data_IF_892970319888
#
_entry.id   IF_892970319888
#
_cell.length_a   1.000
_cell.length_b   1.000
_cell.length_c   1.000
_cell.angle_alpha   90.00
_cell.angle_beta   90.00
_cell.angle_gamma   90.00
#
_symmetry.space_group_name_H-M   'P 1'
#
loop_
_entity.id
_entity.type
_entity.pdbx_description
1 polymer ?
#
# COMPACT_ATOMS: atom_id res chain seq x y z
N UNK A 1 34.28 12.52 5.10
CA UNK A 1 33.24 10.96 4.99
C UNK A 1 32.53 11.00 4.36
N UNK A 2 32.49 10.71 2.77
CA UNK A 2 31.41 10.16 2.17
C UNK A 2 30.62 9.67 2.73
N UNK A 3 29.12 10.11 2.61
CA UNK A 3 27.98 9.41 2.86
C UNK A 3 28.25 8.52 1.95
N UNK A 4 28.37 7.12 1.52
CA UNK A 4 27.80 6.60 0.45
C UNK A 4 26.03 6.78 0.26
N UNK A 5 26.13 7.23 -0.85
CA UNK A 5 24.58 7.13 -0.89
C UNK A 5 24.28 5.82 -1.13
N UNK A 6 23.00 5.20 -0.39
CA UNK A 6 22.88 3.93 -0.66
C UNK A 6 22.02 4.22 -2.46
N UNK A 7 22.99 3.16 -3.43
CA UNK A 7 22.16 3.27 -4.67
C UNK A 7 20.91 2.98 -4.33
N UNK A 8 19.96 4.41 -5.11
CA UNK A 8 18.53 3.97 -5.21
C UNK A 8 18.64 2.74 -6.01
N UNK A 9 17.02 2.13 -5.23
CA UNK A 9 16.56 0.69 -6.50
C UNK A 9 16.34 1.36 -7.54
N UNK A 10 16.65 1.09 -8.94
CA UNK A 10 16.18 1.89 -10.27
C UNK A 10 14.63 0.86 -10.26
N UNK A 11 13.46 1.59 -10.61
CA UNK A 11 12.02 1.05 -11.12
C UNK A 11 11.09 1.78 -12.12
N UNK A 12 10.88 0.61 -12.77
CA UNK A 12 10.32 0.92 -14.52
C UNK A 12 8.84 1.42 -14.37
N UNK A 13 8.46 2.24 -14.85
CA UNK A 13 6.92 2.37 -14.57
C UNK A 13 6.58 2.32 -16.20
N UNK A 14 5.60 0.93 -15.81
CA UNK A 14 4.86 0.29 -17.13
C UNK A 14 3.53 -0.29 -16.56
N UNK A 15 2.37 0.62 -17.28
CA UNK A 15 1.26 0.37 -17.37
C UNK A 15 0.35 0.52 -16.46
N UNK A 16 0.38 1.38 -15.08
CA UNK A 16 -0.40 1.70 -14.21
C UNK A 16 0.30 0.68 -12.97
N UNK A 17 1.96 0.28 -13.12
CA UNK A 17 2.64 -0.61 -12.20
C UNK A 17 3.99 -0.14 -12.20
N UNK A 18 4.77 -0.30 -11.18
CA UNK A 18 6.24 0.13 -11.12
C UNK A 18 6.83 -1.25 -10.77
N UNK A 19 7.67 -1.35 -12.21
CA UNK A 19 8.55 -2.95 -11.77
C UNK A 19 9.93 -2.81 -11.57
N UNK A 20 10.69 -3.27 -10.36
CA UNK A 20 11.59 -3.53 -10.16
C UNK A 20 12.13 -4.75 -10.61
N UNK A 21 13.53 -4.73 -11.71
CA UNK A 21 13.64 -5.84 -12.76
C UNK A 21 14.62 -6.59 -12.04
N UNK A 22 15.68 -5.76 -11.33
CA UNK A 22 16.74 -6.77 -10.51
C UNK A 22 16.17 -7.88 -9.56
N UNK A 23 16.91 -8.63 -9.84
CA UNK A 23 15.60 -9.75 -8.64
C UNK A 23 16.25 -9.12 -7.45
N UNK A 24 17.80 -8.88 -7.43
CA UNK A 24 18.35 -8.86 -5.77
C UNK A 24 17.51 -7.48 -5.15
N UNK A 25 17.67 -6.72 -5.61
CA UNK A 25 16.81 -5.46 -5.23
C UNK A 25 15.41 -5.53 -5.05
N UNK A 26 14.95 -6.58 -5.73
CA UNK A 26 13.62 -6.92 -5.77
C UNK A 26 13.49 -7.62 -4.40
N UNK A 27 14.25 -8.51 -4.20
CA UNK A 27 14.14 -9.55 -2.83
C UNK A 27 14.53 -8.51 -1.88
N UNK A 28 15.04 -7.60 -2.10
CA UNK A 28 16.00 -6.52 -0.63
C UNK A 28 14.26 -5.87 0.09
N UNK A 29 13.75 -5.29 -0.98
CA UNK A 29 12.63 -4.19 -0.80
C UNK A 29 11.69 -5.02 -0.35
N UNK A 30 11.21 -6.33 -0.74
CA UNK A 30 10.36 -7.31 0.07
C UNK A 30 10.68 -7.63 1.07
N UNK A 31 11.39 -7.60 1.67
CA UNK A 31 12.09 -8.65 3.14
C UNK A 31 11.93 -7.15 3.88
N UNK A 32 12.04 -6.03 3.40
CA UNK A 32 12.43 -5.14 4.63
C UNK A 32 10.98 -4.54 4.87
N UNK A 33 9.85 -4.63 4.32
CA UNK A 33 8.30 -4.00 4.62
C UNK A 33 7.31 -5.09 3.95
N UNK A 34 7.74 -5.93 3.54
CA UNK A 34 6.82 -6.80 2.10
C UNK A 34 6.29 -5.55 0.84
N UNK A 35 6.93 -4.92 0.37
CA UNK A 35 6.99 -4.26 -0.59
C UNK A 35 6.41 -4.55 -1.68
N UNK A 36 5.42 -4.39 -2.48
CA UNK A 36 5.62 -5.17 -3.94
C UNK A 36 4.83 -6.76 -3.78
N UNK A 37 4.41 -7.28 -5.36
CA UNK A 37 4.47 -8.61 -5.81
C UNK A 37 5.31 -9.22 -6.38
N UNK A 38 5.77 -10.44 -6.26
CA UNK A 38 6.96 -11.53 -6.85
C UNK A 38 6.06 -11.43 -8.38
N UNK A 39 6.15 -10.89 -9.63
CA UNK A 39 5.37 -11.06 -10.73
C UNK A 39 5.14 -12.77 -10.97
N UNK A 40 3.86 -13.13 -10.86
CA UNK A 40 3.52 -14.96 -11.16
C UNK A 40 3.57 -15.40 -9.90
N UNK A 41 3.43 -14.72 -8.81
CA UNK A 41 4.15 -15.56 -7.24
C UNK A 41 2.89 -15.16 -6.45
N UNK A 42 2.10 -16.11 -5.98
CA UNK A 42 0.85 -15.21 -5.51
C UNK A 42 1.22 -15.08 -3.79
N UNK A 43 2.51 -16.05 -3.11
CA UNK A 43 2.90 -15.96 -1.94
C UNK A 43 4.60 -16.47 -1.90
N UNK A 44 5.65 -15.47 -1.72
CA UNK A 44 6.64 -16.39 -1.13
C UNK A 44 6.89 -17.37 -0.28
N UNK A 45 7.08 -18.14 -0.51
CA UNK A 45 7.46 -20.04 0.32
C UNK A 45 8.87 -19.06 0.84
N UNK A 46 9.47 -20.62 1.66
CA UNK A 46 11.07 -20.77 2.59
C UNK A 46 12.18 -19.71 2.08
N UNK A 47 11.61 -20.05 -0.16
CA UNK A 47 13.12 -18.84 -0.74
C UNK A 47 12.43 -18.05 -1.02
N UNK A 48 12.83 -16.87 -0.96
CA UNK A 48 12.36 -15.96 -2.07
C UNK A 48 12.93 -16.09 -3.89
N UNK A 49 11.67 -15.41 -4.28
CA UNK A 49 11.97 -15.66 -5.80
C UNK A 49 13.06 -15.05 -6.51
N UNK A 50 13.60 -15.47 -7.08
CA UNK A 50 14.21 -14.98 -8.63
C UNK A 50 13.64 -14.33 -9.76
N UNK A 51 12.46 -13.41 -9.24
CA UNK A 51 11.83 -12.73 -9.82
C UNK A 51 11.57 -11.10 -9.52
N UNK A 52 11.03 -10.16 -10.75
CA UNK A 52 10.82 -8.71 -10.38
C UNK A 52 9.91 -8.61 -9.66
N UNK A 53 9.58 -7.92 -9.15
CA UNK A 53 8.76 -7.11 -8.00
C UNK A 53 8.31 -6.09 -8.85
N UNK A 54 6.53 -6.10 -8.73
CA UNK A 54 5.28 -5.06 -8.91
C UNK A 54 5.45 -4.66 -7.70
N UNK A 55 5.59 -3.12 -7.68
CA UNK A 55 4.91 -2.44 -7.19
C UNK A 55 3.32 -1.55 -7.43
N UNK A 56 2.53 -1.44 -6.47
CA UNK A 56 1.41 -0.35 -6.97
C UNK A 56 1.71 1.23 -7.02
N UNK A 57 1.36 1.82 -7.73
CA UNK A 57 1.67 3.41 -7.63
C UNK A 57 1.73 3.80 -6.65
N UNK A 58 0.72 3.71 -5.49
CA UNK A 58 0.99 3.94 -3.84
C UNK A 58 2.32 4.04 -3.45
N UNK A 59 2.36 2.42 -2.90
CA UNK A 59 3.99 1.64 -2.87
C UNK A 59 5.22 2.55 -3.49
N UNK A 60 5.39 2.57 -4.75
CA UNK A 60 6.11 3.38 -5.40
C UNK A 60 6.37 4.39 -5.01
N UNK A 61 5.45 5.07 -5.30
CA UNK A 61 5.36 6.50 -4.47
C UNK A 61 5.50 6.97 -3.38
N UNK A 62 5.26 6.05 -2.13
CA UNK A 62 5.91 5.99 -1.07
C UNK A 62 7.65 5.60 -0.76
N UNK A 63 7.95 4.81 -1.56
CA UNK A 63 9.30 4.85 -1.53
C UNK A 63 10.45 5.47 -2.58
N UNK A 64 9.91 5.99 -3.19
CA UNK A 64 10.06 7.09 -4.32
C UNK A 64 10.75 8.42 -2.85
N UNK A 65 9.69 8.56 -2.08
CA UNK A 65 9.20 9.56 -1.40
C UNK A 65 10.64 9.15 -0.38
N UNK A 66 10.82 8.07 0.51
CA UNK A 66 11.75 8.27 1.00
C UNK A 66 12.92 7.62 0.43
N UNK A 67 13.16 8.34 -0.48
CA UNK A 67 14.38 7.72 -1.62
C UNK A 67 15.23 6.30 -1.32
N UNK A 68 14.61 5.50 -1.38
CA UNK A 68 14.61 3.67 -1.63
C UNK A 68 14.80 3.61 -3.11
N UNK A 69 13.53 3.75 -3.51
CA UNK A 69 13.68 4.01 -4.92
C UNK A 69 14.09 4.94 -6.08
N UNK A 70 14.04 5.33 -7.34
CA UNK A 70 14.22 6.13 -8.47
C UNK A 70 13.03 5.49 -9.77
N UNK A 71 12.25 6.19 -10.19
CA UNK A 71 11.22 5.47 -10.97
C UNK A 71 11.73 6.50 -12.47
N UNK A 72 11.37 5.58 -13.01
CA UNK A 72 11.67 5.64 -14.23
C UNK A 72 11.15 5.29 -15.51
N UNK A 73 10.80 5.84 -16.75
CA UNK A 73 9.93 5.84 -17.53
C UNK A 73 10.67 3.96 -18.64
N UNK A 74 9.80 3.65 -19.67
CA UNK A 74 10.40 3.35 -20.32
C UNK A 74 11.18 3.34 -21.39
N UNK A 75 11.69 4.16 -21.97
CA UNK A 75 12.62 4.84 -22.39
C UNK A 75 14.48 5.07 -21.05
N UNK A 76 13.54 5.18 -20.05
CA UNK A 76 14.87 5.01 -18.60
C UNK A 76 15.52 6.47 -18.43
N UNK A 77 14.37 7.25 -19.00
CA UNK A 77 14.32 8.30 -18.06
C UNK A 77 13.58 8.54 -16.64
N UNK A 78 14.27 9.43 -16.17
CA UNK A 78 13.69 9.61 -14.58
C UNK A 78 12.56 10.28 -14.09
N UNK A 79 11.43 9.60 -13.91
CA UNK A 79 9.85 10.94 -13.87
C UNK A 79 9.84 11.55 -12.49
N UNK A 80 10.23 12.41 -12.30
CA UNK A 80 9.94 13.17 -11.23
C UNK A 80 8.94 13.06 -10.57
N UNK A 81 8.92 13.13 -8.89
CA UNK A 81 7.81 13.10 -8.38
C UNK A 81 6.31 13.59 -8.38
N UNK A 82 6.50 14.75 -8.83
CA UNK A 82 5.09 15.16 -9.35
C UNK A 82 4.25 14.68 -10.30
N UNK A 83 5.78 14.43 -11.62
CA UNK A 83 4.52 14.25 -12.77
C UNK A 83 3.97 12.56 -12.27
N UNK A 84 4.86 12.12 -11.63
CA UNK A 84 4.52 10.27 -10.80
C UNK A 84 3.23 10.30 -10.38
N UNK A 85 3.00 11.53 -9.02
CA UNK A 85 2.08 11.64 -8.41
C UNK A 85 0.63 12.22 -9.34
N UNK A 86 0.76 13.31 -10.68
CA UNK A 86 -0.50 13.59 -11.49
C UNK A 86 -0.54 12.18 -12.38
N UNK A 87 0.23 11.31 -12.98
CA UNK A 87 -0.21 10.02 -13.11
C UNK A 87 -0.95 9.09 -12.59
N UNK A 88 -0.29 8.78 -11.25
CA UNK A 88 -1.03 7.59 -9.87
C UNK A 88 -2.57 8.06 -9.97
N UNK A 89 -2.44 9.58 -10.11
CA UNK A 89 -4.32 10.22 -9.74
C UNK A 89 -5.03 9.50 -10.57
N UNK A 90 -4.50 9.12 -12.16
CA UNK A 90 -5.51 9.16 -13.43
C UNK A 90 -5.90 7.51 -12.82
N UNK A 91 -5.30 6.83 -11.83
CA UNK A 91 -5.59 5.27 -11.72
C UNK A 91 -6.35 4.88 -10.61
N UNK A 92 -6.04 5.99 -9.70
CA UNK A 92 -6.70 5.86 -8.29
C UNK A 92 -7.87 7.16 -7.84
N UNK A 93 -9.08 6.88 -7.83
CA UNK A 93 -9.65 7.89 -7.33
C UNK A 93 -9.27 8.09 -5.78
N UNK A 94 -9.68 9.29 -5.80
CA UNK A 94 -9.38 9.53 -4.06
C UNK A 94 -8.10 9.21 -4.04
N UNK A 95 -6.59 8.99 -4.73
CA UNK A 95 -5.31 8.94 -4.67
C UNK A 95 -4.96 9.84 -3.69
N UNK A 96 -4.58 10.71 -3.67
CA UNK A 96 -4.32 11.71 -2.63
C UNK A 96 -4.70 11.23 -0.43
N UNK A 97 -6.00 10.43 -0.49
CA UNK A 97 -6.36 10.05 0.61
C UNK A 97 -6.17 8.84 1.02
N UNK A 98 -6.20 7.96 0.16
CA UNK A 98 -5.54 6.72 -0.10
C UNK A 98 -3.62 6.79 0.12
N UNK A 99 -3.12 7.40 -0.67
CA UNK A 99 -2.09 7.31 -0.12
C UNK A 99 -1.67 8.35 1.61
N UNK A 100 -2.51 9.35 1.84
CA UNK A 100 -2.05 9.54 2.82
C UNK A 100 -2.62 8.82 3.92
N UNK A 101 -3.60 7.89 3.98
CA UNK A 101 -3.86 6.62 4.68
C UNK A 101 -2.83 5.57 5.12
N UNK A 102 -1.81 5.32 3.80
CA UNK A 102 -0.98 4.27 3.14
C UNK A 102 0.36 4.49 4.26
N UNK A 103 0.76 6.00 3.63
CA UNK A 103 1.91 7.06 4.50
C UNK A 103 1.69 6.59 5.81
N UNK A 104 0.93 7.11 6.56
CA UNK A 104 0.61 6.96 8.02
C UNK A 104 0.48 5.88 8.36
N UNK A 105 0.10 4.75 8.11
CA UNK A 105 0.83 3.28 8.11
C UNK A 105 1.46 2.80 8.14
N UNK A 106 2.15 3.25 6.77
CA UNK A 106 3.73 2.20 7.24
C UNK A 106 4.63 3.18 7.69
N UNK A 107 4.64 4.77 8.51
CA UNK A 107 5.27 5.45 9.31
C UNK A 107 5.14 5.01 10.95
N UNK A 108 3.73 4.34 10.93
CA UNK A 108 3.54 4.02 12.10
C UNK A 108 4.24 2.30 12.36
N UNK A 109 4.71 1.84 11.32
CA UNK A 109 5.48 0.71 11.18
C UNK A 109 4.70 -0.66 11.10
N UNK A 110 3.34 -0.22 10.37
CA UNK A 110 2.64 -1.52 9.31
C UNK A 110 3.36 -1.98 8.40
N UNK A 111 2.58 -3.11 7.83
CA UNK A 111 2.91 -3.65 7.02
C UNK A 111 1.51 -3.23 6.32
N UNK A 112 1.49 -2.64 4.62
CA UNK A 112 0.22 -2.71 4.01
C UNK A 112 0.40 -2.87 2.64
N UNK A 113 -0.74 -4.08 2.75
CA UNK A 113 -0.90 -4.71 1.19
C UNK A 113 -2.22 -4.44 0.78
N UNK A 114 -2.28 -4.39 -0.20
CA UNK A 114 -3.67 -4.72 -0.86
C UNK A 114 -4.81 -5.67 -0.26
N UNK A 115 -5.82 -4.47 0.11
CA UNK A 115 -6.97 -5.50 0.59
C UNK A 115 -8.23 -6.12 0.09
N UNK A 116 -7.99 -6.16 -1.39
CA UNK A 116 -8.55 -6.59 -2.47
C UNK A 116 -9.66 -8.05 -2.50
N UNK A 117 -8.55 -8.65 -1.92
CA UNK A 117 -8.77 -10.64 -1.52
C UNK A 117 -10.32 -10.66 -0.36
N UNK A 118 -10.11 -9.44 0.91
CA UNK A 118 -10.84 -9.33 1.88
C UNK A 118 -12.04 -7.95 1.64
N UNK A 119 -12.65 -7.52 0.22
CA UNK A 119 -13.19 -6.50 0.25
C UNK A 119 -12.96 -5.44 0.40
N UNK A 120 -11.74 -5.32 1.03
CA UNK A 120 -11.44 -3.64 1.73
C UNK A 120 -10.11 -2.96 1.01
N UNK A 121 -9.66 -1.83 1.15
CA UNK A 121 -8.81 -1.34 0.21
C UNK A 121 -7.02 -1.75 0.89
N UNK A 122 -7.24 -1.71 2.25
CA UNK A 122 -6.07 -2.27 2.73
C UNK A 122 -6.38 -3.44 3.46
N UNK A 123 -5.55 -4.10 3.48
CA UNK A 123 -5.12 -5.43 4.56
C UNK A 123 -3.88 -4.77 5.59
N UNK A 124 -3.94 -4.41 6.51
CA UNK A 124 -3.19 -4.26 7.15
C UNK A 124 -2.51 -5.01 8.60
N UNK A 125 -0.96 -5.61 8.60
CA UNK A 125 -0.31 -6.51 9.43
C UNK A 125 0.58 -5.75 10.35
N UNK A 126 0.89 -5.92 11.62
CA UNK A 126 1.81 -5.15 12.43
C UNK A 126 3.25 -5.87 12.02
N UNK A 127 3.17 -7.32 11.44
CA UNK A 127 4.67 -7.91 11.04
C UNK A 127 4.85 -8.30 9.91
N UNK A 128 3.58 -8.61 9.14
CA UNK A 128 3.17 -9.51 7.60
C UNK A 128 2.09 -10.35 7.62
N UNK A 129 2.19 -10.58 6.27
CA UNK A 129 1.33 -12.13 5.65
C UNK A 129 2.37 -13.16 5.90
N UNK A 130 1.56 -14.09 6.85
CA UNK A 130 2.07 -15.36 7.22
C UNK A 130 2.97 -15.34 8.60
N UNK A 131 2.91 -14.52 9.64
CA UNK A 131 3.27 -13.77 10.81
C UNK A 131 2.25 -13.46 11.31
N UNK A 132 1.18 -12.98 10.98
CA UNK A 132 0.02 -12.38 11.57
C UNK A 132 -0.72 -13.14 11.50
N UNK A 133 -1.67 -13.61 12.10
CA UNK A 133 -3.31 -14.68 12.29
C UNK A 133 -4.36 -13.82 11.19
N UNK A 134 -4.46 -12.41 11.72
CA UNK A 134 -5.16 -11.33 11.31
C UNK A 134 -5.17 -10.14 10.92
N UNK A 135 -5.16 -9.95 9.59
CA UNK A 135 -4.96 -8.44 9.59
C UNK A 135 -6.13 -7.24 9.37
N UNK A 136 -5.75 -6.19 10.19
CA UNK A 136 -6.66 -4.99 9.99
C UNK A 136 -7.41 -4.92 8.64
N UNK A 137 -9.11 -4.64 8.36
CA UNK A 137 -8.96 -4.49 6.86
C UNK A 137 -9.55 -2.94 7.43
N UNK A 138 -8.77 -2.35 6.50
CA UNK A 138 -8.95 -0.48 6.32
C UNK A 138 -9.74 -0.29 4.97
N UNK A 139 -10.66 0.73 5.24
CA UNK A 139 -11.21 1.65 3.92
C UNK A 139 -10.85 2.44 4.05
N UNK A 140 -10.82 3.34 3.12
CA UNK A 140 -10.53 4.98 3.40
C UNK A 140 -11.75 5.54 2.81
N UNK A 141 -12.20 6.47 3.50
CA UNK A 141 -13.30 7.65 3.42
C UNK A 141 -12.70 9.01 3.43
N UNK A 142 -13.33 9.51 2.62
CA UNK A 142 -13.13 10.93 2.29
C UNK A 142 -14.15 11.78 3.84
N UNK A 143 -14.06 12.67 4.22
CA UNK A 143 -14.85 12.81 5.18
C UNK A 143 -16.03 13.79 4.77
N UNK A 144 -16.13 14.47 3.77
CA UNK A 144 -16.92 14.56 3.05
C UNK A 144 -18.08 14.11 1.99
N UNK A 145 -17.58 12.72 2.31
CA UNK A 145 -18.53 12.14 1.26
C UNK A 145 -19.11 11.22 2.48
N UNK A 146 -20.52 11.02 2.19
CA UNK A 146 -21.80 10.49 2.58
C UNK A 146 -21.57 8.51 2.25
N UNK A 147 -21.41 8.23 3.25
CA UNK A 147 -21.60 7.03 3.59
C UNK A 147 -23.02 6.23 3.19
N UNK A 148 -22.93 5.17 2.12
CA UNK A 148 -24.07 4.84 1.91
C UNK A 148 -24.61 3.56 2.85
N UNK A 149 -25.53 3.53 3.90
CA UNK A 149 -25.56 2.30 4.72
C UNK A 149 -25.60 0.45 4.19
N UNK A 150 -25.22 0.58 2.90
CA UNK A 150 -24.48 -0.64 2.41
C UNK A 150 -23.20 -0.68 2.35
N UNK A 151 -22.15 0.49 2.65
CA UNK A 151 -21.13 -0.21 3.27
C UNK A 151 -20.83 -0.67 4.34
N UNK A 152 -21.88 0.16 5.26
CA UNK A 152 -21.75 -0.07 6.83
C UNK A 152 -21.93 -1.56 6.41
N UNK A 153 -23.27 -2.42 5.72
CA UNK A 153 -23.47 -3.52 5.62
C UNK A 153 -22.38 -4.39 5.59
N UNK A 154 -21.62 -3.70 4.29
CA UNK A 154 -20.67 -4.76 3.75
C UNK A 154 -19.64 -4.68 4.79
N UNK A 155 -18.95 -3.73 5.35
CA UNK A 155 -18.20 -3.41 6.46
C UNK A 155 -18.09 -4.86 7.75
N UNK A 156 -19.59 -4.79 8.08
CA UNK A 156 -20.58 -6.03 8.94
C UNK A 156 -19.52 -7.65 8.51
N UNK A 157 -20.48 -7.45 7.03
CA UNK A 157 -20.13 -8.85 6.67
C UNK A 157 -18.69 -8.93 6.45
N UNK A 158 -17.78 -8.50 5.88
CA UNK A 158 -16.35 -8.49 5.92
C UNK A 158 -15.80 -8.47 7.20
N UNK A 159 -16.66 -8.03 8.18
CA UNK A 159 -15.59 -8.27 9.68
C UNK A 159 -16.43 -9.81 10.16
N UNK A 160 -17.27 -10.10 10.01
CA UNK A 160 -18.38 -11.50 10.59
C UNK A 160 -17.61 -12.39 10.22
N UNK A 161 -17.16 -12.62 8.76
CA UNK A 161 -16.78 -13.76 8.15
C UNK A 161 -15.24 -14.56 8.11
N UNK A 162 -14.17 -13.38 8.62
CA UNK A 162 -12.85 -13.44 8.76
C UNK A 162 -12.55 -13.32 10.40
N UNK A 163 -13.25 -12.64 11.10
CA UNK A 163 -13.31 -12.37 12.62
C UNK A 163 -12.26 -10.79 12.63
N UNK A 164 -12.12 -10.45 11.54
CA UNK A 164 -10.91 -9.54 11.23
C UNK A 164 -11.75 -8.17 11.48
N UNK A 165 -10.84 -6.85 12.25
CA UNK A 165 -11.24 -5.75 13.04
C UNK A 165 -11.28 -4.86 11.75
N UNK A 166 -12.77 -4.65 11.06
CA UNK A 166 -13.07 -3.66 9.82
C UNK A 166 -12.79 -2.25 10.47
N UNK A 167 -12.17 -1.25 9.60
CA UNK A 167 -11.60 0.04 10.25
C UNK A 167 -12.33 0.90 8.94
N UNK A 168 -12.41 2.37 9.31
CA UNK A 168 -12.63 3.14 8.34
C UNK A 168 -11.58 4.18 8.64
N UNK A 169 -10.68 4.45 7.57
CA UNK A 169 -9.58 5.59 7.79
C UNK A 169 -10.29 6.59 6.84
N UNK A 170 -10.21 8.37 7.51
CA UNK A 170 -10.59 9.12 6.92
C UNK A 170 -9.58 10.24 7.36
N UNK A 171 -9.30 11.31 6.44
CA UNK A 171 -8.07 12.01 6.24
C UNK A 171 -8.79 13.41 6.28
N UNK A 172 -8.74 14.04 7.87
CA UNK A 172 -9.39 15.23 8.13
C UNK A 172 -8.96 16.38 7.39
N UNK A 173 -10.17 17.11 6.56
CA UNK A 173 -9.50 18.14 5.31
C UNK A 173 -8.71 19.47 6.29
N UNK A 174 -9.06 19.70 7.49
CA UNK A 174 -8.54 20.64 8.38
C UNK A 174 -7.04 20.69 8.97
N UNK A 175 -6.54 19.65 9.64
CA UNK A 175 -5.73 19.06 9.94
C UNK A 175 -4.52 17.99 8.96
N UNK A 176 -4.84 17.41 7.95
CA UNK A 176 -4.76 16.36 7.40
C UNK A 176 -4.31 15.43 8.02
N UNK A 177 -4.42 15.01 9.30
CA UNK A 177 -4.42 14.30 10.28
C UNK A 177 -5.07 12.88 10.05
N UNK A 178 -4.77 11.52 9.76
CA UNK A 178 -5.50 10.50 9.76
C UNK A 178 -6.69 9.81 11.18
N UNK A 179 -7.83 10.29 10.75
CA UNK A 179 -8.58 9.21 12.42
C UNK A 179 -8.93 7.63 11.68
N UNK A 180 -9.19 7.24 12.77
CA UNK A 180 -9.40 5.60 12.59
C UNK A 180 -10.16 5.02 13.44
N UNK A 181 -11.89 4.67 12.80
CA UNK A 181 -13.08 4.31 12.92
C UNK A 181 -12.63 2.77 13.07
N UNK A 182 -12.94 2.29 14.50
CA UNK A 182 -12.97 1.17 14.41
C UNK A 182 -14.42 0.17 14.33
N UNK A 183 -15.04 -0.54 13.26
CA UNK A 183 -16.29 -1.23 13.62
C UNK A 183 -15.80 -2.44 14.48
N UNK A 184 -17.06 -2.92 15.56
CA UNK A 184 -16.99 -4.17 16.31
C UNK A 184 -18.48 -4.43 15.99
N UNK A 185 -18.97 -5.60 15.90
CA UNK A 185 -20.11 -6.00 16.35
C UNK A 185 -20.53 -6.58 17.19
N UNK A 186 -21.62 -5.91 17.79
CA UNK A 186 -21.79 -5.42 19.25
C UNK A 186 -23.44 -6.34 18.96
N UNK A 187 -23.53 -7.32 19.94
CA UNK A 187 -24.74 -8.53 20.92
C UNK A 187 -25.56 -7.59 21.66
N UNK A 188 -26.53 -6.99 21.61
CA UNK A 188 -27.27 -6.58 22.80
C UNK A 188 -27.50 -7.63 24.20
#
# INVERSE_FOLDING_TARGET
MVLLEELRVKAQLVDGRVVVWDVKQAAKLYKEGFYGKFVGVSKPKDQMPERPLELSLLEAYYLAEKGRITIVDQAGNEVSPKDFYEYAKKFYEDFEYRYKVYKDLRERGYVVRPGMKFGSMYAVYKYGPGIDHAPFLVHVMPMERSMDPVEIIRAGRLSHSVKKRFIIASVNPKTGSVDYCIFSWFKP
#
